data_IF_642348570227
#
_entry.id   IF_642348570227
#
_cell.length_a   1.000
_cell.length_b   1.000
_cell.length_c   1.000
_cell.angle_alpha   90.00
_cell.angle_beta   90.00
_cell.angle_gamma   90.00
#
_symmetry.space_group_name_H-M   'P 1'
#
loop_
_entity.id
_entity.type
_entity.pdbx_description
1 polymer ?
#
# COMPACT_ATOMS: atom_id res chain seq x y z
N UNK A 1 -37.68 15.38 6.21
CA UNK A 1 -36.22 15.32 5.83
C UNK A 1 -35.88 14.52 5.65
N UNK A 2 -34.59 14.00 4.12
CA UNK A 2 -33.82 12.93 4.28
C UNK A 2 -33.13 12.58 5.12
N UNK A 3 -33.12 11.83 6.20
CA UNK A 3 -31.99 11.18 7.31
C UNK A 3 -30.63 11.40 6.27
N UNK A 4 -29.50 11.86 6.21
CA UNK A 4 -28.24 11.70 6.08
C UNK A 4 -27.30 10.69 6.87
N UNK A 5 -27.09 9.83 5.91
CA UNK A 5 -26.74 8.76 6.47
C UNK A 5 -25.23 9.30 7.22
N UNK A 6 -25.43 8.33 8.80
CA UNK A 6 -24.80 8.89 9.68
C UNK A 6 -22.79 7.98 9.45
N UNK A 7 -23.44 7.48 8.06
CA UNK A 7 -22.03 6.81 7.95
C UNK A 7 -21.61 6.00 6.30
N UNK A 8 -20.24 6.22 6.18
CA UNK A 8 -19.56 5.64 4.66
C UNK A 8 -20.43 4.25 4.47
N UNK A 9 -20.82 3.71 3.48
CA UNK A 9 -21.73 2.59 3.16
C UNK A 9 -20.64 1.62 3.35
N UNK A 10 -21.00 0.51 4.30
CA UNK A 10 -20.05 -0.80 4.15
C UNK A 10 -20.54 -1.23 3.12
N UNK A 11 -19.44 -2.11 2.52
CA UNK A 11 -19.65 -3.18 1.17
C UNK A 11 -18.92 -4.32 1.04
N UNK A 12 -19.54 -5.50 0.56
CA UNK A 12 -18.10 -6.32 0.70
C UNK A 12 -17.56 -5.82 -0.57
N UNK A 13 -16.64 -6.67 -0.72
CA UNK A 13 -15.37 -6.57 -1.43
C UNK A 13 -15.28 -7.11 -3.17
N UNK A 14 -16.08 -7.98 -2.90
CA UNK A 14 -16.74 -9.31 -4.03
C UNK A 14 -18.32 -8.20 -4.76
N UNK A 15 -18.57 -7.42 -3.76
CA UNK A 15 -19.69 -6.75 -4.08
C UNK A 15 -19.30 -5.33 -4.68
N UNK A 16 -18.21 -4.51 -4.63
CA UNK A 16 -18.05 -3.98 -5.20
C UNK A 16 -17.87 -3.43 -6.64
N UNK A 17 -17.27 -4.42 -7.35
CA UNK A 17 -17.28 -5.11 -9.19
C UNK A 17 -18.58 -4.52 -9.78
N UNK A 18 -19.66 -5.73 -9.44
CA UNK A 18 -21.07 -4.85 -10.37
C UNK A 18 -21.46 -3.40 -9.75
N UNK A 19 -21.11 -2.69 -8.36
CA UNK A 19 -21.36 -1.40 -7.99
C UNK A 19 -20.66 -0.14 -8.78
N UNK A 20 -19.47 -0.34 -9.07
CA UNK A 20 -18.17 0.29 -9.82
C UNK A 20 -19.19 -0.06 -11.42
N UNK A 21 -19.04 -1.26 -11.95
CA UNK A 21 -19.91 -0.82 -13.59
C UNK A 21 -21.12 -0.01 -13.39
N UNK A 22 -21.74 -0.33 -12.44
CA UNK A 22 -23.23 -0.02 -12.71
C UNK A 22 -23.55 1.67 -12.62
N UNK A 23 -22.72 2.14 -11.45
CA UNK A 23 -22.55 3.31 -11.08
C UNK A 23 -22.02 4.26 -11.89
N UNK A 24 -21.28 4.06 -12.86
CA UNK A 24 -20.04 4.05 -13.71
C UNK A 24 -20.27 3.98 -15.36
N UNK A 25 -21.38 3.06 -15.58
CA UNK A 25 -21.78 2.57 -17.00
C UNK A 25 -22.08 3.70 -17.71
N UNK A 26 -22.19 4.92 -17.25
CA UNK A 26 -22.35 5.91 -18.82
C UNK A 26 -21.22 6.50 -18.90
N UNK A 27 -20.33 6.44 -17.90
CA UNK A 27 -18.72 7.28 -18.18
C UNK A 27 -18.24 7.11 -18.80
N UNK A 28 -17.33 7.89 -19.57
CA UNK A 28 -16.24 7.21 -20.62
C UNK A 28 -15.28 7.18 -19.86
N UNK A 29 -14.89 7.95 -18.77
CA UNK A 29 -13.63 7.69 -17.93
C UNK A 29 -14.12 8.15 -16.66
N UNK A 30 -13.29 7.06 -15.32
CA UNK A 30 -13.46 7.06 -13.96
C UNK A 30 -12.15 6.46 -13.19
N UNK A 31 -11.66 7.55 -12.04
CA UNK A 31 -11.02 6.51 -11.22
C UNK A 31 -11.45 6.18 -10.07
N UNK A 32 -10.49 4.71 -10.05
CA UNK A 32 -10.66 4.41 -8.19
C UNK A 32 -9.59 4.34 -7.70
N UNK A 33 -9.79 4.82 -6.45
CA UNK A 33 -8.87 5.02 -5.59
C UNK A 33 -9.54 4.11 -4.02
N UNK A 34 -8.53 2.98 -3.51
CA UNK A 34 -8.38 2.59 -2.77
C UNK A 34 -7.08 2.82 -1.88
N UNK A 35 -7.81 3.26 -0.51
CA UNK A 35 -7.00 4.01 0.58
C UNK A 35 -7.42 3.15 1.68
N UNK A 36 -6.11 3.15 2.46
CA UNK A 36 -5.62 2.57 3.82
C UNK A 36 -5.13 3.47 4.70
N UNK A 37 -6.08 3.61 5.94
CA UNK A 37 -5.46 4.73 6.99
C UNK A 37 -5.18 3.41 8.11
N UNK A 38 -4.16 4.78 8.00
CA UNK A 38 -2.79 4.06 8.83
C UNK A 38 -2.63 3.64 10.64
N UNK A 39 -1.83 3.04 11.21
CA UNK A 39 -2.00 3.74 12.44
C UNK A 39 -3.61 3.23 12.70
N UNK A 40 -4.70 2.40 12.09
CA UNK A 40 -5.65 2.46 12.77
C UNK A 40 -5.69 1.65 14.08
N UNK A 41 -5.41 0.22 14.48
CA UNK A 41 -5.17 -0.36 15.21
C UNK A 41 -4.27 0.47 16.37
N UNK A 42 -3.66 1.34 16.60
CA UNK A 42 -3.26 2.04 17.58
C UNK A 42 -4.44 2.93 17.85
N UNK A 43 -4.97 4.27 16.82
CA UNK A 43 -6.11 5.26 17.03
C UNK A 43 -7.03 4.18 17.60
N UNK A 44 -7.60 3.37 17.45
CA UNK A 44 -8.15 2.07 18.01
C UNK A 44 -7.85 1.66 20.14
N UNK A 45 -6.70 2.00 19.74
CA UNK A 45 -6.32 1.24 21.13
C UNK A 45 -6.47 2.59 22.10
N UNK A 46 -6.22 3.60 21.67
CA UNK A 46 -6.13 4.78 22.53
C UNK A 46 -7.63 5.40 22.82
N UNK A 47 -8.49 5.06 21.75
CA UNK A 47 -9.91 5.36 21.61
C UNK A 47 -10.88 4.63 22.37
N UNK A 48 -11.74 5.69 23.27
CA UNK A 48 -12.83 4.54 23.83
C UNK A 48 -13.84 5.03 22.78
N UNK A 49 -14.88 4.02 22.96
CA UNK A 49 -16.01 3.19 21.88
C UNK A 49 -16.77 4.52 21.75
N UNK A 50 -16.71 5.24 22.75
CA UNK A 50 -17.56 6.68 21.86
C UNK A 50 -16.55 7.48 21.34
N UNK A 51 -15.60 7.77 21.58
CA UNK A 51 -14.60 8.92 20.56
C UNK A 51 -14.66 7.72 19.21
N UNK A 52 -14.76 6.40 18.85
CA UNK A 52 -14.21 5.56 17.86
C UNK A 52 -15.32 5.93 17.16
N UNK A 53 -17.06 5.91 17.64
CA UNK A 53 -18.14 6.11 16.68
C UNK A 53 -18.15 7.90 16.36
N UNK A 54 -17.65 8.71 16.91
CA UNK A 54 -17.30 10.25 16.62
C UNK A 54 -16.24 10.29 15.60
N UNK A 55 -14.97 9.50 15.74
CA UNK A 55 -13.99 9.32 14.52
C UNK A 55 -14.55 8.88 13.35
N UNK A 56 -15.55 8.32 13.46
CA UNK A 56 -16.13 7.31 11.94
C UNK A 56 -16.98 8.74 11.16
N UNK A 57 -17.82 9.07 12.22
CA UNK A 57 -19.27 10.58 11.84
C UNK A 57 -18.38 11.74 11.49
N UNK A 58 -17.40 11.71 12.25
CA UNK A 58 -16.29 13.20 11.84
C UNK A 58 -15.83 12.66 10.65
N UNK A 59 -15.12 11.58 10.52
CA UNK A 59 -14.45 11.26 8.88
C UNK A 59 -15.59 11.59 7.89
N UNK A 60 -17.22 10.84 8.21
CA UNK A 60 -17.94 10.90 7.15
C UNK A 60 -18.04 12.06 6.85
N UNK A 61 -18.42 13.08 7.87
CA UNK A 61 -18.86 14.45 7.50
C UNK A 61 -18.01 15.39 6.86
N UNK A 62 -16.65 15.13 7.31
CA UNK A 62 -15.69 16.04 6.51
C UNK A 62 -15.34 15.10 4.80
N UNK A 63 -15.71 14.13 4.70
CA UNK A 63 -15.44 13.42 3.13
C UNK A 63 -17.02 13.80 2.63
N UNK A 64 -17.56 13.72 2.79
CA UNK A 64 -19.08 14.61 2.06
C UNK A 64 -19.31 15.74 1.86
N UNK A 65 -18.34 16.82 2.80
CA UNK A 65 -18.34 18.18 2.65
C UNK A 65 -17.21 18.30 1.75
N UNK A 66 -16.49 17.76 1.28
CA UNK A 66 -15.48 18.27 0.67
C UNK A 66 -15.53 17.19 -0.92
N UNK A 67 -15.85 16.00 -0.65
CA UNK A 67 -15.84 15.40 -1.85
C UNK A 67 -17.10 15.81 -3.07
N UNK A 68 -16.84 15.68 -4.34
CA UNK A 68 -17.98 16.33 -4.93
C UNK A 68 -19.57 15.14 -5.28
N UNK A 69 -20.45 16.03 -5.50
CA UNK A 69 -21.78 14.91 -5.38
C UNK A 69 -21.59 13.76 -6.59
N UNK A 70 -20.68 13.99 -7.45
CA UNK A 70 -20.39 12.66 -8.38
C UNK A 70 -19.55 11.60 -7.63
N UNK A 71 -18.87 11.97 -6.55
CA UNK A 71 -18.15 10.90 -6.40
C UNK A 71 -18.75 9.95 -5.52
N UNK A 72 -18.34 8.59 -5.17
CA UNK A 72 -18.64 7.56 -4.71
C UNK A 72 -17.80 7.29 -3.45
N UNK A 73 -18.28 6.88 -2.25
CA UNK A 73 -17.08 7.10 -1.08
C UNK A 73 -17.83 5.07 -0.11
N UNK A 74 -17.33 4.78 -0.52
CA UNK A 74 -17.23 2.94 0.10
C UNK A 74 -16.22 2.58 1.29
N UNK A 75 -16.81 1.65 2.18
CA UNK A 75 -15.74 1.40 3.35
C UNK A 75 -16.19 -0.02 3.00
N UNK A 76 -14.73 -0.92 2.95
CA UNK A 76 -14.72 -2.24 2.22
C UNK A 76 -14.06 -2.57 3.77
N UNK A 77 -12.97 -2.20 4.63
CA UNK A 77 -12.91 -3.15 5.87
C UNK A 77 -12.67 -1.85 7.15
N UNK A 78 -12.44 -2.06 7.95
CA UNK A 78 -11.97 -1.34 9.40
C UNK A 78 -11.25 0.14 9.26
N UNK A 79 -10.17 -0.40 8.33
CA UNK A 79 -9.04 0.48 7.90
C UNK A 79 -9.02 1.20 6.40
N UNK A 80 -10.35 0.47 5.74
CA UNK A 80 -10.16 0.44 4.01
C UNK A 80 -11.03 1.22 3.15
N UNK A 81 -10.88 2.33 2.42
CA UNK A 81 -12.17 3.01 1.68
C UNK A 81 -11.78 2.61 0.33
N UNK A 82 -13.10 2.99 -0.68
CA UNK A 82 -12.75 3.17 -1.52
C UNK A 82 -13.67 3.99 -2.37
N UNK A 83 -12.98 4.98 -3.05
CA UNK A 83 -13.77 6.13 -3.55
C UNK A 83 -13.01 6.19 -5.06
N UNK A 84 -14.44 6.04 -5.85
CA UNK A 84 -14.70 6.18 -6.67
C UNK A 84 -15.47 7.67 -7.75
N UNK A 85 -14.72 8.32 -8.89
CA UNK A 85 -15.19 9.38 -9.18
C UNK A 85 -15.23 9.41 -10.60
N UNK A 86 -16.07 9.92 -11.52
CA UNK A 86 -15.98 10.41 -13.05
C UNK A 86 -14.72 11.16 -13.20
N UNK A 87 -14.21 11.07 -14.30
CA UNK A 87 -12.66 11.62 -14.68
C UNK A 87 -13.93 12.77 -15.89
N UNK A 88 -14.45 13.60 -15.78
CA UNK A 88 -14.86 14.74 -16.72
C UNK A 88 -14.48 15.94 -17.27
N UNK A 89 -14.30 16.65 -16.66
CA UNK A 89 -13.13 18.03 -16.58
C UNK A 89 -12.12 17.83 -16.08
N UNK A 90 -11.70 17.10 -14.93
CA UNK A 90 -11.00 17.18 -13.85
C UNK A 90 -10.06 16.06 -14.12
N UNK A 91 -8.62 16.53 -14.19
CA UNK A 91 -7.08 14.80 -14.55
C UNK A 91 -7.88 14.12 -13.24
N UNK A 92 -6.90 12.60 -13.63
CA UNK A 92 -6.80 11.95 -12.53
C UNK A 92 -6.23 12.38 -11.19
N UNK A 93 -5.20 13.12 -11.39
CA UNK A 93 -3.92 13.81 -10.43
C UNK A 93 -5.10 14.61 -9.90
N UNK A 94 -5.93 15.59 -10.34
CA UNK A 94 -7.07 16.70 -9.54
C UNK A 94 -7.81 15.62 -8.46
N UNK A 95 -8.66 14.75 -8.89
CA UNK A 95 -9.45 13.93 -7.97
C UNK A 95 -8.79 13.37 -6.92
N UNK A 96 -7.12 12.74 -7.38
CA UNK A 96 -6.33 12.21 -6.14
C UNK A 96 -6.21 13.41 -5.02
N UNK A 97 -5.84 14.38 -5.60
CA UNK A 97 -5.48 16.10 -4.72
C UNK A 97 -6.68 16.30 -3.89
N UNK A 98 -7.91 15.29 -4.61
CA UNK A 98 -8.99 16.46 -3.70
C UNK A 98 -9.45 15.34 -2.34
N UNK A 99 -9.16 14.21 -3.11
CA UNK A 99 -9.41 13.00 -1.83
C UNK A 99 -8.14 12.99 -0.84
N UNK A 100 -6.98 13.21 -1.18
CA UNK A 100 -5.92 13.47 -0.15
C UNK A 100 -6.26 14.56 0.85
N UNK A 101 -6.31 15.65 0.62
CA UNK A 101 -6.92 17.16 1.18
C UNK A 101 -8.18 16.71 2.07
N UNK A 102 -8.54 15.48 2.12
CA UNK A 102 -9.87 14.63 2.83
C UNK A 102 -8.80 14.46 4.45
N UNK A 103 -7.68 14.49 4.19
CA UNK A 103 -6.50 13.64 5.51
C UNK A 103 -5.93 14.94 6.03
N UNK A 104 -6.03 16.26 5.40
CA UNK A 104 -4.70 17.03 5.43
C UNK A 104 -5.42 17.91 6.82
N UNK A 105 -5.71 18.02 7.87
CA UNK A 105 -6.56 18.53 8.63
C UNK A 105 -6.56 17.08 10.31
N UNK A 106 -6.73 17.11 11.28
CA UNK A 106 -6.78 16.05 12.33
C UNK A 106 -8.15 16.38 12.33
N UNK A 107 -8.91 15.34 12.89
CA UNK A 107 -10.32 15.11 13.48
C UNK A 107 -10.46 15.52 14.77
N UNK A 108 -11.30 16.08 15.05
CA UNK A 108 -11.73 16.45 15.88
C UNK A 108 -12.99 15.75 17.20
N UNK A 109 -12.54 15.34 18.16
CA UNK A 109 -14.26 14.37 18.92
C UNK A 109 -13.47 14.65 20.07
N UNK A 110 -14.97 14.84 20.96
CA UNK A 110 -15.50 15.81 21.98
C UNK A 110 -14.63 14.84 22.92
N UNK A 111 -13.92 15.93 23.86
CA UNK A 111 -12.94 14.74 25.49
C UNK A 111 -11.54 13.81 24.87
N UNK A 112 -11.24 14.33 23.37
CA UNK A 112 -10.29 13.73 22.80
C UNK A 112 -9.76 14.47 22.18
N UNK A 113 -8.28 14.59 22.45
CA UNK A 113 -6.69 15.12 21.62
C UNK A 113 -6.93 14.95 20.10
N UNK A 114 -6.60 15.66 19.88
CA UNK A 114 -6.95 16.01 18.37
C UNK A 114 -6.20 14.66 17.19
N UNK A 115 -7.03 14.15 16.49
CA UNK A 115 -6.25 12.83 15.97
C UNK A 115 -6.13 13.00 14.55
N UNK A 116 -4.57 13.03 13.96
CA UNK A 116 -4.01 13.17 12.89
C UNK A 116 -4.08 11.73 12.10
N UNK A 117 -5.30 11.69 11.16
CA UNK A 117 -5.00 10.41 10.49
C UNK A 117 -4.00 10.72 9.49
N UNK A 118 -3.13 9.02 8.70
CA UNK A 118 -2.05 9.21 8.31
C UNK A 118 -3.08 8.12 6.84
N UNK A 119 -2.57 8.22 6.25
CA UNK A 119 -3.30 7.53 4.70
C UNK A 119 -2.20 7.34 3.81
N UNK A 120 -2.39 5.66 3.32
CA UNK A 120 -1.76 4.83 2.05
C UNK A 120 -2.73 4.91 0.97
N UNK A 121 -2.42 5.51 0.11
CA UNK A 121 -3.44 5.29 -1.78
C UNK A 121 -3.04 4.34 -2.78
N UNK A 122 -4.06 3.76 -3.58
CA UNK A 122 -3.61 3.02 -4.72
C UNK A 122 -5.02 3.71 -5.96
N UNK A 123 -4.64 4.68 -6.65
CA UNK A 123 -5.40 4.54 -8.05
C UNK A 123 -5.02 4.31 -9.22
N UNK A 124 -6.33 4.30 -9.71
CA UNK A 124 -6.26 3.67 -11.02
C UNK A 124 -7.45 3.87 -11.97
N UNK A 125 -7.01 4.16 -13.63
CA UNK A 125 -8.05 4.66 -14.42
C UNK A 125 -8.70 4.12 -15.23
N UNK A 126 -9.65 3.53 -15.76
CA UNK A 126 -10.74 3.29 -16.57
C UNK A 126 -10.64 3.81 -17.71
N UNK A 127 -10.74 3.62 -19.12
CA UNK A 127 -9.92 2.71 -19.58
C UNK A 127 -8.88 1.69 -19.46
N UNK A 128 -8.18 3.39 -19.04
CA UNK A 128 -6.14 3.19 -19.54
C UNK A 128 -6.00 2.03 -18.70
N UNK A 129 -6.36 1.87 -17.41
CA UNK A 129 -5.31 0.77 -16.23
C UNK A 129 -6.02 -0.25 -16.60
N UNK A 130 -7.21 -0.77 -17.20
CA UNK A 130 -8.26 -1.82 -17.21
C UNK A 130 -8.84 -1.71 -17.86
N UNK A 131 -9.86 -2.67 -18.16
CA UNK A 131 -11.28 -3.07 -18.94
C UNK A 131 -12.52 -2.84 -17.89
N UNK A 132 -12.33 -3.57 -17.01
CA UNK A 132 -13.39 -3.65 -15.76
C UNK A 132 -13.20 -3.35 -14.54
N UNK A 133 -14.13 -3.09 -13.50
CA UNK A 133 -14.12 -3.01 -12.43
C UNK A 133 -13.06 -3.79 -11.32
N UNK A 134 -12.92 -4.84 -11.77
CA UNK A 134 -12.13 -5.95 -10.72
C UNK A 134 -10.93 -6.02 -11.46
N UNK A 135 -10.15 -5.81 -12.26
CA UNK A 135 -9.08 -5.43 -13.02
C UNK A 135 -8.89 -4.47 -12.39
N UNK A 136 -9.47 -3.00 -12.50
CA UNK A 136 -9.20 -1.86 -11.98
C UNK A 136 -8.91 -1.58 -10.78
N UNK A 137 -10.11 -2.54 -9.56
CA UNK A 137 -9.43 -2.13 -8.30
C UNK A 137 -8.01 -3.20 -8.30
N UNK A 138 -7.73 -3.79 -8.79
CA UNK A 138 -6.84 -4.92 -8.74
C UNK A 138 -5.59 -3.95 -8.75
N UNK A 139 -5.46 -2.81 -9.86
CA UNK A 139 -4.77 -1.86 -10.57
C UNK A 139 -4.32 -1.56 -9.04
N UNK A 140 -5.76 -0.62 -8.84
CA UNK A 140 -5.50 0.37 -7.12
C UNK A 140 -4.83 -0.43 -5.73
N UNK A 141 -5.05 -1.46 -6.12
CA UNK A 141 -4.17 -2.39 -4.81
C UNK A 141 -3.00 -2.62 -5.05
N UNK A 142 -2.16 -2.84 -6.33
CA UNK A 142 -0.64 -2.69 -6.80
C UNK A 142 0.12 -1.62 -6.55
N UNK A 143 -1.05 -0.37 -6.82
CA UNK A 143 -0.46 1.11 -6.58
C UNK A 143 -0.35 1.27 -4.82
N UNK A 144 -1.32 0.69 -4.19
CA UNK A 144 -1.27 0.71 -2.70
C UNK A 144 -0.36 -0.10 -2.35
N UNK A 145 0.30 -1.39 -2.62
CA UNK A 145 0.91 -2.42 -2.04
C UNK A 145 2.49 -1.35 -2.02
N UNK A 146 2.85 -0.40 -3.75
CA UNK A 146 3.88 0.01 -4.07
C UNK A 146 3.82 1.04 -3.00
N UNK A 147 2.91 2.08 -2.47
CA UNK A 147 2.76 2.80 -1.53
C UNK A 147 3.75 2.87 -0.45
N UNK A 148 3.19 1.70 -0.05
CA UNK A 148 3.35 0.71 1.18
C UNK A 148 5.09 0.27 1.35
N UNK A 149 5.04 0.05 0.90
CA UNK A 149 6.77 -0.20 0.44
C UNK A 149 7.82 0.81 -0.31
N UNK A 150 7.16 2.14 -0.70
CA UNK A 150 7.98 3.20 -0.70
C UNK A 150 8.05 4.32 0.56
N UNK A 151 7.27 3.83 1.31
CA UNK A 151 6.82 4.75 2.76
C UNK A 151 6.15 6.11 2.27
N UNK A 152 5.85 6.60 3.83
CA UNK A 152 5.10 8.19 3.38
C UNK A 152 3.95 8.03 3.30
N UNK A 153 3.17 9.11 3.76
CA UNK A 153 1.71 9.01 3.95
C UNK A 153 1.20 10.00 2.64
N UNK A 154 0.87 9.33 1.42
CA UNK A 154 0.43 9.28 0.13
C UNK A 154 -0.25 8.33 -1.04
N UNK A 155 -0.98 8.79 -2.29
CA UNK A 155 -2.00 8.09 -2.99
C UNK A 155 -1.03 8.37 -4.22
N UNK A 156 -0.80 6.91 -4.12
CA UNK A 156 0.15 6.11 -5.55
C UNK A 156 -0.58 6.20 -6.89
N UNK A 157 -0.35 6.68 -7.57
CA UNK A 157 -1.01 6.50 -9.19
C UNK A 157 -0.60 5.36 -9.92
N UNK A 158 -0.81 4.25 -10.26
CA UNK A 158 -0.62 3.04 -11.00
C UNK A 158 -0.21 3.12 -12.08
N UNK A 159 1.02 2.37 -12.61
CA UNK A 159 1.70 1.89 -14.01
C UNK A 159 2.04 0.75 -13.79
N UNK A 160 1.95 0.99 -15.78
CA UNK A 160 2.07 -0.99 -15.98
C UNK A 160 3.81 -1.69 -14.52
N UNK A 161 4.68 -0.80 -15.11
CA UNK A 161 5.38 -0.44 -13.90
C UNK A 161 5.70 -0.98 -12.80
N UNK A 162 4.62 -0.25 -11.94
CA UNK A 162 4.41 -0.66 -10.44
C UNK A 162 3.99 -1.96 -10.71
N UNK A 163 2.98 -2.17 -11.17
CA UNK A 163 2.38 -3.84 -11.31
C UNK A 163 3.63 -4.85 -11.26
N UNK A 164 4.49 -4.46 -11.98
CA UNK A 164 5.84 -5.52 -12.71
C UNK A 164 6.61 -5.47 -11.64
N UNK A 165 6.87 -4.07 -10.97
CA UNK A 165 7.19 -4.11 -9.56
C UNK A 165 7.10 -5.00 -8.15
N UNK A 166 5.29 -4.97 -8.11
CA UNK A 166 4.69 -5.39 -7.16
C UNK A 166 4.94 -6.82 -7.82
N UNK A 167 4.72 -7.47 -8.33
CA UNK A 167 4.79 -8.68 -9.08
C UNK A 167 6.24 -9.69 -8.54
N UNK A 168 6.46 -8.52 -9.28
CA UNK A 168 8.53 -9.29 -8.91
C UNK A 168 8.75 -9.46 -7.38
N UNK A 169 8.66 -7.93 -6.74
CA UNK A 169 8.55 -8.41 -4.93
C UNK A 169 8.04 -10.05 -4.43
N UNK A 170 6.62 -9.82 -4.91
CA UNK A 170 5.91 -10.85 -4.14
C UNK A 170 6.33 -12.42 -4.82
N UNK A 171 6.83 -12.23 -5.89
CA UNK A 171 7.70 -13.93 -6.69
C UNK A 171 9.29 -13.93 -5.35
N UNK A 172 9.92 -12.71 -5.35
CA UNK A 172 11.09 -12.42 -4.53
C UNK A 172 10.79 -13.39 -2.89
N UNK A 173 9.50 -12.71 -2.82
CA UNK A 173 9.25 -12.93 -1.33
C UNK A 173 9.06 -13.92 -1.01
N UNK A 174 8.50 -14.73 -2.08
CA UNK A 174 7.80 -16.31 -1.68
C UNK A 174 8.90 -16.95 -1.98
N UNK A 175 10.02 -17.51 -3.21
CA UNK A 175 11.42 -18.07 -2.81
C UNK A 175 11.98 -17.67 -2.12
N UNK A 176 12.21 -16.15 -1.64
CA UNK A 176 13.38 -15.99 -0.54
C UNK A 176 12.50 -16.88 1.02
N UNK A 177 11.67 -17.10 0.85
CA UNK A 177 11.14 -18.12 2.23
C UNK A 177 11.64 -18.92 1.92
N UNK A 178 11.38 -19.90 0.77
CA UNK A 178 12.08 -21.27 0.53
C UNK A 178 13.13 -21.30 0.92
N UNK A 179 14.38 -20.08 -0.03
CA UNK A 179 15.48 -20.15 0.04
C UNK A 179 16.20 -20.31 1.81
N UNK A 180 15.65 -19.37 2.51
CA UNK A 180 16.53 -19.20 3.66
C UNK A 180 16.37 -20.54 4.59
N UNK A 181 14.53 -21.47 3.85
CA UNK A 181 14.36 -22.72 4.75
C UNK A 181 15.51 -23.74 4.11
N UNK A 182 15.71 -23.53 2.86
CA UNK A 182 16.60 -24.32 2.58
C UNK A 182 18.17 -24.28 2.51
N UNK A 183 18.87 -23.47 2.83
CA UNK A 183 20.38 -23.01 2.57
C UNK A 183 20.44 -22.49 1.52
N UNK A 184 19.99 -21.85 0.62
CA UNK A 184 20.77 -21.52 -1.04
C UNK A 184 20.95 -20.31 -1.33
N UNK A 185 21.33 -19.92 -0.26
CA UNK A 185 21.77 -18.67 -0.38
C UNK A 185 23.14 -18.46 0.31
N UNK A 186 24.52 -18.45 -0.84
CA UNK A 186 25.43 -18.82 -0.44
C UNK A 186 26.15 -17.06 -0.03
N UNK A 187 27.28 -17.14 0.99
CA UNK A 187 28.70 -16.24 0.93
C UNK A 187 29.88 -16.31 0.84
N UNK A 188 29.84 -14.63 -0.42
CA UNK A 188 31.32 -15.02 -1.06
C UNK A 188 32.15 -14.20 -0.30
N UNK A 189 33.04 -13.97 -0.12
CA UNK A 189 34.15 -13.14 0.47
C UNK A 189 34.89 -12.42 -0.08
N UNK A 190 34.78 -10.62 -0.04
CA UNK A 190 36.06 -9.80 -0.77
C UNK A 190 36.94 -9.73 -0.08
N UNK A 191 38.30 -10.02 0.16
CA UNK A 191 39.36 -9.54 1.08
C UNK A 191 39.53 -8.17 0.85
N UNK A 192 39.55 -7.29 2.27
CA UNK A 192 40.16 -6.21 2.26
C UNK A 192 42.16 -5.88 2.25
N UNK A 193 42.62 -5.11 1.52
CA UNK A 193 43.78 -5.29 1.86
C UNK A 193 44.33 -3.97 2.25
N UNK A 194 45.08 -4.21 3.32
CA UNK A 194 46.04 -3.04 4.13
C UNK A 194 46.94 -2.18 3.01
N UNK A 195 47.06 -1.67 2.41
CA UNK A 195 47.86 -0.66 1.46
C UNK A 195 49.07 -0.73 2.07
N UNK A 196 49.21 -0.57 3.66
CA UNK A 196 50.61 -0.17 4.02
C UNK A 196 51.09 -1.89 4.26
N UNK A 197 50.65 -2.61 4.77
CA UNK A 197 51.48 -3.99 5.45
C UNK A 197 51.51 -5.16 4.08
N UNK A 198 50.13 -4.77 3.12
CA UNK A 198 49.87 -5.45 1.62
C UNK A 198 49.47 -7.08 2.57
N UNK A 199 48.89 -6.64 3.21
CA UNK A 199 48.01 -8.18 3.91
C UNK A 199 46.70 -7.59 3.97
N UNK A 200 46.27 -9.19 4.23
CA UNK A 200 44.44 -9.11 4.02
C UNK A 200 44.14 -8.86 5.62
N UNK A 201 43.59 -7.86 5.91
CA UNK A 201 43.06 -8.07 7.17
C UNK A 201 41.66 -8.05 7.94
N UNK A 202 40.89 -7.80 6.89
CA UNK A 202 39.65 -8.31 6.81
C UNK A 202 38.92 -8.50 5.89
N UNK A 203 37.42 -9.02 5.71
CA UNK A 203 37.06 -9.89 4.65
C UNK A 203 35.50 -8.95 5.14
N UNK A 204 35.13 -8.55 3.94
CA UNK A 204 33.82 -8.70 3.66
C UNK A 204 32.92 -9.42 2.83
N UNK A 205 31.93 -10.06 4.16
CA UNK A 205 30.93 -11.60 3.87
C UNK A 205 29.78 -10.73 2.60
N UNK A 206 29.47 -11.29 1.79
CA UNK A 206 28.67 -11.02 0.49
C UNK A 206 27.99 -11.75 0.07
N UNK A 207 26.50 -11.75 0.32
CA UNK A 207 25.21 -12.56 0.08
C UNK A 207 25.01 -12.93 -1.21
N UNK A 208 24.77 -13.96 -1.74
CA UNK A 208 24.72 -14.46 -3.51
C UNK A 208 23.63 -15.21 -3.21
N UNK A 209 22.20 -14.61 -4.36
CA UNK A 209 21.23 -15.76 -4.46
C UNK A 209 21.02 -16.13 -5.70
N UNK A 210 20.89 -17.49 -5.84
CA UNK A 210 20.90 -18.15 -6.93
C UNK A 210 19.42 -18.47 -7.06
N UNK A 211 18.06 -18.76 -7.86
CA UNK A 211 17.10 -19.29 -7.61
C UNK A 211 16.76 -19.93 -9.21
N UNK A 212 16.08 -20.61 -9.34
CA UNK A 212 16.16 -21.84 -10.17
C UNK A 212 14.75 -21.37 -11.08
N UNK A 213 14.64 -20.16 -10.60
CA UNK A 213 12.82 -19.77 -11.44
C UNK A 213 13.13 -18.29 -11.66
N UNK A 214 13.73 -17.49 -10.57
CA UNK A 214 14.38 -15.81 -10.58
C UNK A 214 15.85 -15.61 -11.39
N UNK A 215 17.22 -16.55 -11.96
CA UNK A 215 18.16 -16.85 -11.99
C UNK A 215 18.61 -15.98 -10.82
N UNK A 216 19.69 -14.88 -11.38
CA UNK A 216 20.60 -14.54 -10.22
C UNK A 216 19.37 -13.17 -9.68
N UNK A 217 19.66 -13.20 -9.00
CA UNK A 217 18.95 -12.15 -7.54
C UNK A 217 19.66 -10.95 -7.06
N UNK A 218 19.76 -9.99 -7.13
CA UNK A 218 20.72 -9.22 -6.43
C UNK A 218 20.69 -8.91 -4.92
N UNK A 219 21.86 -8.49 -4.41
CA UNK A 219 21.22 -8.82 -3.03
C UNK A 219 20.75 -7.44 -2.30
N UNK A 220 20.60 -6.30 -2.93
CA UNK A 220 19.88 -5.33 -3.14
C UNK A 220 18.51 -5.33 -2.86
N UNK A 221 17.89 -6.50 -3.77
CA UNK A 221 16.27 -6.66 -4.17
C UNK A 221 16.11 -7.20 -2.93
N UNK A 222 17.27 -8.65 -2.87
CA UNK A 222 16.13 -9.56 -2.03
C UNK A 222 16.41 -9.08 -0.56
N UNK A 223 17.60 -8.61 -0.01
CA UNK A 223 17.57 -7.72 1.78
C UNK A 223 16.34 -7.04 1.68
N UNK A 224 16.23 -6.36 0.82
CA UNK A 224 14.94 -4.95 0.87
C UNK A 224 13.31 -5.71 0.63
N UNK A 225 13.76 -6.76 0.49
CA UNK A 225 12.53 -7.61 0.73
C UNK A 225 12.54 -8.70 2.03
N UNK A 226 13.50 -8.60 2.40
CA UNK A 226 13.60 -8.92 3.78
C UNK A 226 13.40 -8.17 4.92
N UNK A 227 14.24 -7.01 4.92
CA UNK A 227 13.82 -5.91 5.62
C UNK A 227 12.59 -5.68 5.86
N UNK A 228 11.77 -5.27 4.84
CA UNK A 228 10.59 -5.06 4.64
C UNK A 228 9.24 -5.63 5.09
N UNK A 229 9.86 -7.41 4.69
CA UNK A 229 8.83 -8.54 5.17
C UNK A 229 9.17 -8.96 6.51
N UNK A 230 9.90 -8.68 7.23
CA UNK A 230 10.42 -9.02 8.53
C UNK A 230 11.21 -10.38 8.39
N UNK A 231 12.25 -10.72 7.36
CA UNK A 231 12.89 -11.67 7.28
C UNK A 231 14.27 -11.77 7.31
N UNK A 232 14.60 -10.30 7.20
CA UNK A 232 16.26 -10.12 7.52
C UNK A 232 16.57 -11.13 8.80
N UNK A 233 16.06 -10.98 10.00
CA UNK A 233 16.67 -11.74 11.03
C UNK A 233 16.61 -12.93 10.15
N UNK A 234 16.18 -14.19 10.51
CA UNK A 234 16.34 -15.05 9.80
C UNK A 234 16.97 -15.30 8.83
N UNK A 235 16.91 -14.96 8.00
CA UNK A 235 18.38 -14.28 6.82
C UNK A 235 19.45 -14.68 7.17
N UNK A 236 19.71 -13.64 8.40
CA UNK A 236 21.05 -13.45 8.87
C UNK A 236 21.44 -14.51 9.82
N UNK A 237 20.50 -15.12 10.13
CA UNK A 237 20.73 -15.85 11.33
C UNK A 237 21.59 -17.39 10.61
N UNK A 238 20.17 -17.57 9.70
CA UNK A 238 20.80 -18.73 8.71
C UNK A 238 22.62 -18.54 7.88
N UNK A 239 22.75 -17.57 7.50
CA UNK A 239 23.73 -17.54 7.11
C UNK A 239 25.12 -17.33 7.57
N UNK A 240 25.15 -16.64 8.77
CA UNK A 240 26.01 -16.84 9.65
C UNK A 240 26.47 -17.91 10.83
N UNK A 241 24.76 -18.62 10.40
CA UNK A 241 25.08 -20.04 10.97
C UNK A 241 25.83 -21.68 10.82
N UNK A 242 26.41 -20.88 9.11
CA UNK A 242 26.86 -21.52 8.58
C UNK A 242 28.71 -21.35 8.20
N UNK A 243 28.70 -20.12 9.49
CA UNK A 243 30.50 -19.53 9.28
C UNK A 243 31.07 -20.38 10.95
#
# INVERSE_FOLDING_TARGET
>A
MPTIPSTIPFIRRNELHPILEQAFSGCERYICILIAIENHQAISSFCGERTRTELVEQMFIRFENRLKPTYRLFQISDNKLVCVAPIDSDTADDVIQIVDGCFSKPIVCENSPMIWLSRMGGASVFPDDAQDGAALLSCAESALQYAQKQGGSRIQRFSHQIREHTNRFQLVYQRLCSAIEMNTIDLWFQPMYDPFSKQVTICEALARWHDEILGVVSPDEFILVAEVSGLIKPLSEKLFSNL
#
